data_IF_226559266422
#
_entry.id   IF_226559266422
#
_cell.length_a   1.000
_cell.length_b   1.000
_cell.length_c   1.000
_cell.angle_alpha   90.00
_cell.angle_beta   90.00
_cell.angle_gamma   90.00
#
_symmetry.space_group_name_H-M   'P 1'
#
loop_
_entity.id
_entity.type
_entity.pdbx_description
1 polymer ?
#
# COMPACT_ATOMS: atom_id res chain seq x y z
N UNK A 1 11.93 -13.82 -4.23
CA UNK A 1 12.26 -13.72 -2.86
C UNK A 1 13.71 -13.55 -2.94
N UNK A 2 14.45 -13.44 -2.14
CA UNK A 2 15.73 -13.51 -2.19
C UNK A 2 16.88 -14.72 -2.55
N UNK A 3 17.93 -14.93 -3.27
CA UNK A 3 18.20 -16.35 -3.10
C UNK A 3 19.15 -16.82 -1.92
N UNK A 4 19.11 -18.08 -1.43
CA UNK A 4 19.82 -18.57 -0.29
C UNK A 4 21.05 -17.93 0.36
N UNK A 5 21.85 -16.84 -0.76
CA UNK A 5 22.71 -16.70 -0.37
C UNK A 5 22.29 -14.75 -0.09
N UNK A 6 21.50 -14.42 0.06
CA UNK A 6 21.00 -13.37 0.22
C UNK A 6 19.97 -12.96 1.29
N UNK A 7 20.47 -12.52 2.07
CA UNK A 7 19.53 -11.65 3.25
C UNK A 7 19.27 -10.15 3.39
N UNK A 8 17.96 -10.09 3.55
CA UNK A 8 17.30 -8.83 3.60
C UNK A 8 16.56 -8.42 4.78
N UNK A 9 17.09 -7.62 5.42
CA UNK A 9 16.87 -6.76 6.95
C UNK A 9 15.45 -6.14 6.18
N UNK A 10 15.42 -5.42 5.54
CA UNK A 10 14.30 -4.34 5.09
C UNK A 10 13.48 -5.08 3.99
N UNK A 11 12.39 -4.91 3.87
CA UNK A 11 11.42 -5.69 2.61
C UNK A 11 10.09 -4.63 1.96
N UNK A 12 10.25 -3.59 1.22
CA UNK A 12 9.56 -3.10 0.45
C UNK A 12 8.76 -3.28 -0.29
N UNK A 13 7.18 -3.65 0.17
CA UNK A 13 6.01 -3.98 -1.04
C UNK A 13 5.10 -2.68 -0.84
N UNK A 14 4.73 -2.22 -1.93
CA UNK A 14 3.42 -1.76 -2.64
C UNK A 14 2.30 -2.15 -3.30
N UNK A 15 1.28 -2.79 -2.69
CA UNK A 15 0.18 -2.89 -2.85
C UNK A 15 -1.17 -2.57 -2.56
N UNK A 16 -2.01 -2.10 -3.67
CA UNK A 16 -1.56 -1.92 -5.58
C UNK A 16 -0.36 -1.30 -5.58
N UNK A 17 0.05 -1.58 -6.25
CA UNK A 17 1.40 -1.03 -6.77
C UNK A 17 1.45 0.42 -7.66
N UNK A 18 2.27 1.46 -7.58
CA UNK A 18 2.60 2.34 -8.19
C UNK A 18 3.71 2.04 -8.87
N UNK A 19 3.85 2.19 -10.15
CA UNK A 19 3.27 2.81 -11.04
C UNK A 19 1.99 1.37 -11.75
N UNK A 20 2.63 0.28 -11.67
CA UNK A 20 2.52 -0.75 -12.36
C UNK A 20 0.66 -1.24 -12.23
N UNK A 21 -0.14 -0.90 -11.46
CA UNK A 21 -1.25 -1.46 -10.74
C UNK A 21 -1.38 -3.15 -10.15
N UNK A 22 -0.30 -3.21 -10.48
CA UNK A 22 -0.29 -4.55 -9.62
C UNK A 22 -0.62 -5.04 -8.22
N UNK A 23 -1.06 -6.11 -8.46
CA UNK A 23 -1.58 -6.59 -6.40
C UNK A 23 -1.21 -7.79 -6.09
N UNK A 24 -0.49 -8.00 -5.02
CA UNK A 24 -0.34 -9.43 -4.44
C UNK A 24 -1.28 -10.05 -4.02
N UNK A 25 -1.61 -11.52 -4.38
CA UNK A 25 -2.28 -12.07 -3.73
C UNK A 25 -2.23 -12.82 -2.17
N UNK A 26 -2.55 -13.63 -1.41
CA UNK A 26 -3.10 -14.11 0.04
C UNK A 26 -1.40 -14.94 0.18
N UNK A 27 -1.53 -15.82 -0.91
CA UNK A 27 -0.26 -16.54 -1.32
C UNK A 27 0.86 -16.07 -1.42
N UNK A 28 1.16 -15.28 -2.23
CA UNK A 28 1.71 -14.45 -2.31
C UNK A 28 2.81 -13.93 -1.29
N UNK A 29 1.71 -12.75 -0.61
CA UNK A 29 2.38 -12.12 0.74
C UNK A 29 2.37 -13.30 1.66
N UNK A 30 1.66 -14.35 1.87
CA UNK A 30 2.20 -15.57 2.81
C UNK A 30 4.04 -15.74 2.92
N UNK A 31 3.87 -15.70 1.42
CA UNK A 31 5.56 -16.05 1.14
C UNK A 31 6.48 -14.94 1.53
N UNK A 32 5.96 -13.51 1.71
CA UNK A 32 7.22 -12.26 2.38
C UNK A 32 6.82 -12.55 3.56
N UNK A 33 5.72 -12.70 4.78
CA UNK A 33 5.47 -12.79 5.55
C UNK A 33 5.95 -13.92 6.64
N UNK A 34 6.60 -15.06 5.76
CA UNK A 34 7.20 -16.14 6.18
C UNK A 34 8.72 -16.06 6.44
N UNK A 35 8.87 -15.62 4.85
CA UNK A 35 10.55 -15.00 5.02
C UNK A 35 10.91 -14.18 5.76
N UNK A 36 9.94 -13.22 6.36
CA UNK A 36 10.35 -12.15 7.22
C UNK A 36 10.65 -12.88 8.38
N UNK A 37 9.64 -13.67 9.05
CA UNK A 37 9.49 -14.04 10.65
C UNK A 37 10.74 -15.20 10.44
N UNK A 38 11.40 -15.77 9.43
CA UNK A 38 12.00 -16.67 9.63
C UNK A 38 13.82 -16.15 9.38
N UNK A 39 13.49 -14.99 9.38
CA UNK A 39 14.60 -14.18 8.85
C UNK A 39 14.97 -12.74 9.40
N UNK A 40 14.15 -12.59 10.84
CA UNK A 40 14.22 -11.10 11.19
C UNK A 40 13.82 -10.28 10.56
N UNK A 41 13.70 -9.92 9.62
CA UNK A 41 13.22 -9.00 8.50
C UNK A 41 11.90 -8.35 9.16
N UNK A 42 11.58 -6.99 8.64
CA UNK A 42 10.35 -6.55 8.38
C UNK A 42 10.55 -5.60 7.39
N UNK A 43 9.10 -6.28 7.18
CA UNK A 43 8.21 -5.34 5.73
C UNK A 43 7.39 -4.38 6.29
N UNK A 44 8.02 -3.28 5.17
CA UNK A 44 7.27 -1.99 4.98
C UNK A 44 6.11 -1.95 3.90
N UNK A 45 5.18 -2.41 4.48
CA UNK A 45 3.79 -2.53 3.51
C UNK A 45 3.05 -1.21 3.19
N UNK A 46 3.30 -0.67 2.09
CA UNK A 46 2.13 0.57 1.44
C UNK A 46 1.40 0.00 0.42
N UNK A 47 0.07 0.44 0.95
CA UNK A 47 -1.21 0.27 1.59
C UNK A 47 -2.00 1.57 0.48
N UNK A 48 -1.08 2.14 -0.17
CA UNK A 48 -1.70 3.70 0.17
C UNK A 48 -3.15 3.34 -1.42
N UNK A 49 -3.22 2.53 -2.09
CA UNK A 49 -4.24 2.14 -2.83
C UNK A 49 -4.84 1.09 -2.60
N UNK A 50 -5.04 0.49 -1.82
CA UNK A 50 -6.06 -0.48 -0.96
C UNK A 50 -7.64 -0.48 -1.21
N UNK A 51 -7.60 1.25 -1.37
CA UNK A 51 -9.50 1.39 -1.64
C UNK A 51 -9.66 1.54 -2.90
N UNK A 52 -8.66 0.66 -3.66
CA UNK A 52 -9.10 0.44 -4.87
C UNK A 52 -9.45 -1.14 -5.53
N UNK A 53 -8.92 -1.80 -4.52
CA UNK A 53 -9.43 -3.05 -4.90
C UNK A 53 -10.79 -3.33 -4.72
N UNK A 54 -11.32 -3.95 -5.56
CA UNK A 54 -12.84 -4.75 -5.57
C UNK A 54 -12.84 -5.93 -5.41
N UNK A 55 -11.89 -6.83 -5.71
CA UNK A 55 -11.85 -8.15 -5.33
C UNK A 55 -11.75 -8.53 -4.01
N UNK A 56 -12.45 -9.21 -3.31
CA UNK A 56 -12.65 -9.78 -2.02
C UNK A 56 -11.74 -11.10 -1.66
N UNK A 57 -11.22 -11.35 -3.06
CA UNK A 57 -10.31 -11.83 -2.55
C UNK A 57 -8.87 -11.52 -2.56
N UNK A 58 -8.54 -10.54 -2.97
CA UNK A 58 -7.35 -9.92 -2.72
C UNK A 58 -7.30 -9.12 -1.24
N UNK A 59 -6.13 -9.07 -0.74
CA UNK A 59 -6.07 -8.59 0.87
C UNK A 59 -5.89 -7.30 0.61
N UNK A 60 -6.54 -6.25 1.44
CA UNK A 60 -6.70 -4.80 1.37
C UNK A 60 -5.53 -4.43 2.26
N UNK A 61 -4.89 -5.01 3.42
CA UNK A 61 -3.91 -5.21 4.47
C UNK A 61 -3.12 -5.97 4.47
N UNK A 62 -1.90 -6.23 4.76
CA UNK A 62 -1.00 -6.84 5.20
C UNK A 62 -1.40 -7.85 6.67
N UNK A 63 -2.18 -7.51 7.23
CA UNK A 63 -2.68 -8.01 8.31
C UNK A 63 -3.59 -9.21 8.43
N UNK A 64 -4.33 -9.12 6.88
CA UNK A 64 -5.20 -10.32 6.90
C UNK A 64 -4.53 -11.53 6.53
N UNK A 65 -3.09 -11.70 6.20
CA UNK A 65 -1.89 -12.62 6.60
C UNK A 65 -1.36 -13.10 8.01
N UNK A 66 -1.81 -14.33 8.21
CA UNK A 66 -1.26 -14.34 9.59
C UNK A 66 0.59 -14.61 9.99
N UNK A 67 0.85 -14.03 10.56
CA UNK A 67 1.88 -13.02 11.41
C UNK A 67 2.37 -12.64 10.85
N UNK A 68 1.56 -11.38 10.36
CA UNK A 68 2.12 -10.63 9.38
C UNK A 68 2.45 -9.31 10.82
N UNK A 69 1.66 -9.24 11.45
CA UNK A 69 1.86 -8.47 12.99
C UNK A 69 3.07 -8.46 13.79
N UNK A 70 3.96 -9.54 13.63
CA UNK A 70 5.40 -10.09 14.36
C UNK A 70 6.56 -9.33 13.17
N UNK A 71 6.03 -9.09 12.02
CA UNK A 71 7.35 -8.28 10.71
C UNK A 71 6.75 -7.85 10.09
N UNK A 72 5.66 -7.23 9.76
CA UNK A 72 5.25 -5.56 9.31
C UNK A 72 4.57 -4.51 9.86
N UNK A 73 5.42 -3.62 9.37
CA UNK A 73 4.60 -2.28 9.30
C UNK A 73 3.61 -1.73 8.02
N UNK A 74 2.39 -0.86 8.47
CA UNK A 74 1.59 -1.10 6.83
C UNK A 74 1.73 0.56 7.09
N UNK A 75 1.63 1.43 5.85
CA UNK A 75 1.67 2.62 5.68
C UNK A 75 0.28 3.14 4.83
N UNK A 76 -0.91 3.54 5.01
CA UNK A 76 -1.87 3.99 4.61
C UNK A 76 -1.94 5.60 4.19
N UNK A 77 -2.83 5.76 3.14
CA UNK A 77 -2.93 7.09 2.64
C UNK A 77 -4.16 7.65 2.52
N UNK A 78 -4.75 8.79 3.30
CA UNK A 78 -5.74 9.21 3.10
C UNK A 78 -6.29 10.32 1.07
N UNK A 79 -4.87 10.40 0.93
CA UNK A 79 -4.57 11.12 -0.55
C UNK A 79 -5.61 10.51 -1.63
N UNK A 80 -5.70 8.85 -1.40
CA UNK A 80 -6.43 8.27 -2.76
C UNK A 80 -7.70 7.85 -2.45
N UNK A 81 -7.85 7.19 -0.59
CA UNK A 81 -9.13 6.84 -0.95
C UNK A 81 -10.29 8.24 -0.86
N UNK A 82 -9.78 9.26 -0.37
CA UNK A 82 -10.77 10.75 0.44
C UNK A 82 -10.17 11.93 -0.55
N UNK A 83 -9.46 11.71 -1.50
CA UNK A 83 -8.80 13.01 -2.08
C UNK A 83 -7.39 13.97 -1.00
N UNK A 84 -7.13 13.48 -0.15
CA UNK A 84 -6.51 14.32 0.77
C UNK A 84 -5.38 14.79 0.50
N UNK A 85 -4.66 14.73 -1.14
CA UNK A 85 -3.20 14.91 -1.84
C UNK A 85 -3.02 15.96 -1.11
N UNK A 86 -4.36 17.24 -1.08
CA UNK A 86 -4.03 18.82 -0.90
C UNK A 86 -3.53 18.80 1.09
N UNK A 87 -4.38 18.41 1.34
CA UNK A 87 -4.75 18.42 2.87
C UNK A 87 -3.68 17.96 3.99
N UNK A 88 -3.14 16.57 3.40
CA UNK A 88 -2.01 15.66 4.08
C UNK A 88 -1.86 15.00 5.29
N UNK A 89 -3.29 14.02 4.93
CA UNK A 89 -3.04 13.00 5.83
C UNK A 89 -2.92 11.63 5.90
N UNK A 90 -2.03 10.65 6.48
CA UNK A 90 -2.01 9.14 6.38
C UNK A 90 -1.89 8.62 7.44
N UNK A 91 -1.63 7.65 7.98
CA UNK A 91 -1.48 6.93 8.93
C UNK A 91 -0.65 5.72 8.84
N UNK A 92 0.19 5.43 9.97
CA UNK A 92 0.76 3.91 9.94
C UNK A 92 0.99 3.45 11.60
N UNK A 93 0.72 2.30 10.73
CA UNK A 93 -0.16 0.48 12.07
C UNK A 93 1.45 -0.03 11.94
N UNK A 94 2.16 0.17 13.53
CA UNK A 94 2.95 -0.84 14.24
C UNK A 94 2.19 -1.23 15.46
N UNK A 95 2.24 -3.00 14.81
CA UNK A 95 1.54 -3.84 15.66
C UNK A 95 2.36 -3.37 17.31
N UNK A 96 1.98 -3.80 18.35
CA UNK A 96 2.60 -4.22 19.35
C UNK A 96 3.46 -5.27 19.73
N UNK A 97 3.17 -6.39 19.01
CA UNK A 97 3.63 -7.57 18.66
C UNK A 97 5.22 -7.64 17.54
N UNK A 98 5.59 -6.60 17.03
CA UNK A 98 6.27 -6.28 16.51
C UNK A 98 7.65 -6.05 17.28
N UNK A 99 8.28 -6.96 17.87
CA UNK A 99 9.29 -6.87 18.59
C UNK A 99 10.72 -7.91 17.78
N UNK A 100 11.86 -6.99 18.01
CA UNK A 100 12.98 -7.30 17.97
C UNK A 100 14.51 -7.75 18.53
N UNK A 101 14.85 -8.41 18.65
CA UNK A 101 16.44 -8.35 19.37
C UNK A 101 16.88 -7.05 19.33
N UNK A 102 17.72 -6.10 20.03
CA UNK A 102 18.68 -5.54 20.12
C UNK A 102 20.43 -6.01 19.78
N UNK A 103 21.16 -5.13 20.19
CA UNK A 103 22.90 -5.28 19.71
C UNK A 103 23.35 -6.55 21.24
N UNK A 104 22.29 -6.28 21.99
CA UNK A 104 22.21 -6.86 23.53
C UNK A 104 21.93 -8.59 23.77
N UNK A 105 20.81 -8.81 22.62
CA UNK A 105 19.79 -10.02 22.90
C UNK A 105 18.50 -9.20 23.15
N UNK A 106 18.37 -8.30 24.18
CA UNK A 106 16.86 -7.57 24.62
C UNK A 106 16.20 -7.09 23.57
N UNK A 107 14.49 -7.92 24.01
CA UNK A 107 13.76 -7.53 23.08
C UNK A 107 13.40 -6.24 22.96
N UNK A 108 13.14 -5.87 21.90
CA UNK A 108 12.63 -4.12 21.61
C UNK A 108 11.92 -4.17 20.37
N UNK A 109 10.79 -2.92 21.43
CA UNK A 109 9.42 -3.10 20.98
C UNK A 109 9.41 -1.97 19.52
N UNK A 110 8.99 -1.96 18.19
CA UNK A 110 9.01 -0.93 17.48
C UNK A 110 8.23 -0.15 17.44
N UNK A 111 7.28 -0.58 18.23
CA UNK A 111 5.86 0.13 18.27
C UNK A 111 6.24 1.55 19.25
N UNK A 112 6.93 0.77 20.77
CA UNK A 112 7.32 1.99 21.77
C UNK A 112 8.23 2.80 20.91
N UNK A 113 8.94 2.12 20.32
CA UNK A 113 9.84 3.21 19.45
C UNK A 113 9.27 4.09 18.72
N UNK A 114 8.53 3.44 17.70
CA UNK A 114 7.73 4.65 16.89
C UNK A 114 7.01 5.57 17.73
N UNK A 115 6.37 5.12 18.36
CA UNK A 115 5.47 6.18 19.31
C UNK A 115 6.16 7.35 20.14
N UNK A 116 7.59 7.04 20.54
CA UNK A 116 8.47 8.13 20.91
C UNK A 116 8.86 9.06 19.91
N UNK A 117 8.78 8.58 18.77
CA UNK A 117 9.52 9.13 17.78
C UNK A 117 8.64 9.65 17.36
N UNK A 118 7.75 9.69 17.08
CA UNK A 118 6.31 10.10 16.74
C UNK A 118 5.78 11.52 17.78
N UNK A 119 5.71 10.96 19.35
CA UNK A 119 5.51 12.13 19.75
C UNK A 119 6.40 12.91 20.11
N UNK A 120 7.32 13.00 19.43
CA UNK A 120 9.12 13.75 19.62
C UNK A 120 9.33 15.04 18.53
N UNK A 121 9.25 14.01 17.49
CA UNK A 121 9.49 14.77 16.28
C UNK A 121 8.65 15.40 15.76
N UNK A 122 7.21 14.83 15.26
CA UNK A 122 6.15 15.30 14.33
C UNK A 122 4.72 16.00 15.34
N UNK A 123 4.54 14.98 16.18
CA UNK A 123 3.47 14.87 16.81
C UNK A 123 2.04 15.04 16.11
N UNK A 124 1.98 14.30 14.70
CA UNK A 124 1.11 14.11 13.99
C UNK A 124 0.75 15.46 12.94
N UNK A 125 -0.39 15.17 12.11
CA UNK A 125 -1.02 16.25 11.23
C UNK A 125 -2.10 17.39 11.84
N UNK A 126 -2.31 18.25 11.54
CA UNK A 126 -3.31 19.09 12.66
C UNK A 126 -3.99 18.96 12.91
N UNK A 127 -4.96 19.29 13.71
CA UNK A 127 -6.24 18.87 14.53
C UNK A 127 -7.37 18.77 13.58
N UNK A 128 -6.93 19.85 12.90
CA UNK A 128 -8.99 20.17 11.99
C UNK A 128 -8.54 19.15 11.04
N UNK A 129 -7.59 18.56 10.35
CA UNK A 129 -7.08 17.25 9.61
C UNK A 129 -7.37 16.36 10.18
N UNK A 130 -6.89 15.77 11.48
CA UNK A 130 -7.63 14.74 12.08
C UNK A 130 -8.87 14.40 12.27
N UNK A 131 -10.00 15.55 12.08
CA UNK A 131 -11.07 15.53 12.63
C UNK A 131 -11.74 15.04 10.73
N UNK A 132 -11.25 15.95 9.91
CA UNK A 132 -11.71 15.38 8.82
C UNK A 132 -11.57 14.19 8.07
N UNK A 133 -10.33 13.72 9.18
CA UNK A 133 -9.70 11.88 8.23
C UNK A 133 -10.84 11.53 9.14
N UNK A 134 -11.15 11.42 10.54
CA UNK A 134 -12.35 10.62 11.18
C UNK A 134 -13.40 10.22 10.35
N UNK A 135 -13.93 11.85 9.76
CA UNK A 135 -15.51 11.64 9.21
C UNK A 135 -15.54 10.86 8.11
N UNK A 136 -14.04 10.21 7.31
CA UNK A 136 -14.18 9.12 6.23
C UNK A 136 -14.35 8.12 6.61
N UNK A 137 -14.28 7.71 7.96
CA UNK A 137 -14.63 6.53 8.58
C UNK A 137 -16.11 6.47 8.77
N UNK A 138 -16.72 7.38 8.87
CA UNK A 138 -18.45 7.69 8.97
C UNK A 138 -19.06 6.61 7.83
N UNK A 139 -20.28 6.55 7.61
CA UNK A 139 -21.22 5.84 6.93
C UNK A 139 -21.28 6.96 5.55
N UNK A 140 -21.58 7.89 5.90
CA UNK A 140 -21.49 8.85 5.12
C UNK A 140 -20.14 9.16 4.32
N UNK A 141 -19.33 9.26 4.80
CA UNK A 141 -17.44 9.05 4.60
C UNK A 141 -17.02 8.52 3.85
N UNK A 142 -17.37 6.97 3.97
CA UNK A 142 -17.41 5.88 3.32
C UNK A 142 -18.14 5.98 2.02
N UNK A 143 -19.19 6.37 1.65
CA UNK A 143 -20.37 6.52 0.69
C UNK A 143 -19.76 7.56 -0.58
N UNK A 144 -19.32 8.31 0.30
CA UNK A 144 -18.49 9.59 -0.47
C UNK A 144 -17.00 9.18 -0.82
N UNK A 145 -16.51 8.29 -0.45
CA UNK A 145 -15.01 8.01 -1.08
C UNK A 145 -15.58 6.89 -2.15
N UNK A 146 -16.45 5.83 -2.11
CA UNK A 146 -16.96 5.13 -3.05
C UNK A 146 -17.63 5.53 -4.32
N UNK A 147 -18.02 6.77 -4.05
CA UNK A 147 -18.52 7.70 -5.57
C UNK A 147 -17.21 8.41 -5.66
N UNK A 148 -16.52 8.96 -5.62
CA UNK A 148 -15.41 8.96 -5.72
C UNK A 148 -14.09 8.32 -6.58
N UNK A 149 -13.94 7.22 -5.81
CA UNK A 149 -13.39 5.96 -6.51
C UNK A 149 -13.99 5.07 -7.36
N UNK A 150 -15.31 5.34 -7.71
CA UNK A 150 -16.16 4.49 -8.86
C UNK A 150 -15.48 5.86 -9.80
N UNK A 151 -16.11 6.81 -9.93
CA UNK A 151 -15.43 7.91 -10.97
C UNK A 151 -13.96 7.24 -11.56
N UNK A 152 -13.27 7.11 -10.62
CA UNK A 152 -11.55 7.14 -11.33
C UNK A 152 -11.63 5.74 -11.95
N UNK A 153 -12.17 4.42 -11.26
CA UNK A 153 -12.42 3.29 -11.72
C UNK A 153 -13.42 3.26 -13.09
N UNK A 154 -13.93 4.26 -13.48
CA UNK A 154 -15.07 4.46 -14.73
C UNK A 154 -14.11 5.45 -15.72
N UNK A 155 -12.93 6.12 -15.41
CA UNK A 155 -11.75 6.27 -16.08
C UNK A 155 -10.91 5.46 -16.78
N UNK A 156 -10.72 4.67 -15.71
CA UNK A 156 -9.41 3.76 -16.02
C UNK A 156 -10.13 2.77 -17.06
N UNK A 157 -11.34 2.19 -16.28
CA UNK A 157 -11.94 1.23 -18.04
C UNK A 157 -12.11 1.86 -19.24
N UNK A 158 -12.08 3.28 -19.64
CA UNK A 158 -12.32 3.57 -20.87
C UNK A 158 -11.29 3.54 -21.36
N UNK A 159 -9.90 3.67 -20.52
CA UNK A 159 -8.78 3.75 -21.44
C UNK A 159 -7.94 2.67 -21.69
N UNK A 160 -8.42 1.55 -20.26
CA UNK A 160 -8.14 0.05 -20.78
C UNK A 160 -9.11 -0.58 -21.72
N UNK A 161 -10.41 -0.30 -21.79
CA UNK A 161 -10.81 -1.02 -22.78
C UNK A 161 -10.39 -0.62 -24.88
N UNK A 162 -9.90 0.78 -24.70
CA UNK A 162 -9.27 1.60 -25.73
C UNK A 162 -7.69 0.69 -25.96
N UNK A 163 -7.61 0.51 -25.12
CA UNK A 163 -5.97 -0.02 -25.15
C UNK A 163 -5.94 -1.51 -25.64
N UNK A 164 -7.12 -2.36 -25.43
CA UNK A 164 -7.48 -3.47 -25.68
C UNK A 164 -8.07 -3.51 -27.45
N UNK A 165 -8.85 -2.73 -27.40
CA UNK A 165 -9.40 -2.61 -28.96
C UNK A 165 -8.32 -2.21 -30.06
N UNK A 166 -6.54 -1.37 -29.64
CA UNK A 166 -5.79 -0.91 -30.24
C UNK A 166 -4.73 -2.31 -29.68
N UNK A 167 -5.03 -3.39 -29.43
CA UNK A 167 -4.03 -4.42 -28.89
C UNK A 167 -3.12 -3.96 -28.38
N UNK A 168 -2.49 -3.04 -27.69
CA UNK A 168 -1.64 -2.73 -27.28
C UNK A 168 -1.44 -3.15 -25.41
N UNK A 169 -0.37 -4.16 -25.35
CA UNK A 169 -0.33 -4.55 -24.28
C UNK A 169 -0.09 -3.73 -22.80
N UNK A 170 -1.01 -3.90 -21.58
CA UNK A 170 -1.26 -3.20 -20.44
C UNK A 170 -1.04 -3.86 -19.54
N UNK A 171 -1.03 -3.33 -18.33
CA UNK A 171 -0.98 -3.85 -16.76
C UNK A 171 -2.12 -2.65 -15.83
N UNK A 172 -2.62 -2.77 -14.75
CA UNK A 172 -3.04 -2.30 -14.04
C UNK A 172 -5.15 -1.99 -14.37
N UNK A 173 -5.26 -0.91 -13.92
CA UNK A 173 -6.46 -0.33 -14.40
C UNK A 173 -7.86 -0.65 -13.81
N UNK A 174 -8.08 -2.22 -12.68
CA UNK A 174 -8.84 -2.66 -11.98
C UNK A 174 -8.58 -2.45 -10.87
N UNK A 175 -7.37 -2.31 -10.28
CA UNK A 175 -6.96 -2.23 -8.66
C UNK A 175 -6.65 -1.28 -8.43
N UNK A 176 -6.45 -0.44 -9.09
CA UNK A 176 -5.72 0.85 -9.10
C UNK A 176 -5.75 1.86 -9.90
N UNK A 177 -5.90 3.09 -9.83
CA UNK A 177 -5.93 4.21 -10.82
C UNK A 177 -4.79 4.04 -11.85
N UNK A 178 -3.50 3.31 -11.79
CA UNK A 178 -2.66 3.15 -12.88
C UNK A 178 -2.88 2.07 -13.92
N UNK A 179 -2.44 2.58 -15.41
CA UNK A 179 -2.44 1.82 -16.13
C UNK A 179 -0.54 2.40 -16.79
N UNK A 180 0.09 0.96 -16.69
CA UNK A 180 1.43 0.44 -17.36
C UNK A 180 1.17 0.23 -18.58
N UNK A 181 1.49 1.23 -19.87
CA UNK A 181 1.19 0.35 -21.10
C UNK A 181 2.29 0.12 -21.99
N UNK A 182 2.78 -0.89 -23.17
CA UNK A 182 3.66 -0.59 -23.42
C UNK A 182 3.94 0.17 -24.97
N UNK A 183 4.76 1.20 -24.87
CA UNK A 183 5.00 2.55 -26.19
C UNK A 183 4.58 1.68 -27.36
N UNK A 184 3.78 1.69 -28.41
CA UNK A 184 3.45 1.31 -29.28
C UNK A 184 4.68 1.73 -29.97
N UNK A 185 4.49 0.78 -31.67
CA UNK A 185 5.18 1.11 -32.64
C UNK A 185 7.10 0.76 -31.84
N UNK A 186 7.33 0.41 -31.33
CA UNK A 186 8.76 0.59 -30.83
C UNK A 186 9.33 1.86 -30.43
N UNK A 187 8.29 3.12 -29.74
CA UNK A 187 8.85 4.19 -29.45
C UNK A 187 9.29 4.01 -28.14
N UNK A 188 10.43 4.83 -27.74
CA UNK A 188 10.30 5.51 -26.34
C UNK A 188 9.64 5.90 -25.54
N UNK A 189 9.64 5.91 -24.41
CA UNK A 189 8.77 6.76 -23.26
C UNK A 189 8.51 8.05 -23.82
N UNK A 190 9.74 8.61 -24.18
CA UNK A 190 9.35 10.19 -24.32
C UNK A 190 9.21 10.11 -25.75
N UNK A 191 9.13 9.78 -26.96
CA UNK A 191 8.11 9.83 -27.91
C UNK A 191 7.26 9.21 -28.17
N UNK A 192 6.29 8.91 -27.45
CA UNK A 192 5.18 8.31 -26.83
C UNK A 192 4.15 8.71 -26.04
N UNK A 193 5.00 10.15 -25.26
CA UNK A 193 4.60 10.96 -24.49
C UNK A 193 4.54 12.67 -25.34
#
# INVERSE_FOLDING_TARGET
LPNENQHADIIYICSPNNPTGACYNREQLKIWVDYARKHEAVILFDAAYEAFISDPSLPRSIYEIEGAKQCAIEFCSLSKTAGFTGTRCGYTIVPEELVFPDSTGEEMSLNAMWNRRQSTKYNGTSYIVQKAAAAVFSEEGQKECEENLSYYKKNAKVIADTLRDLHIPFYGGIHSPYIWFECPRGMDSWECF
#
